data_IF_800557248680
#
_entry.id   IF_800557248680
#
_cell.length_a   1.000
_cell.length_b   1.000
_cell.length_c   1.000
_cell.angle_alpha   90.00
_cell.angle_beta   90.00
_cell.angle_gamma   90.00
#
_symmetry.space_group_name_H-M   'P 1'
#
loop_
_entity.id
_entity.type
_entity.pdbx_description
1 polymer ?
#
# COMPACT_ATOMS: atom_id res chain seq x y z
N UNK A 1 -1.75 -11.15 21.10
CA UNK A 1 -1.14 -9.90 21.39
C UNK A 1 -0.55 -9.50 20.12
N UNK A 2 0.73 -10.06 19.54
CA UNK A 2 1.13 -9.78 18.02
C UNK A 2 0.10 -9.32 16.75
N UNK A 3 -0.94 -9.33 16.94
CA UNK A 3 -2.32 -9.12 16.19
C UNK A 3 -2.14 -7.74 16.54
N UNK A 4 -2.70 -7.59 18.04
CA UNK A 4 -2.70 -5.82 18.35
C UNK A 4 -1.29 -4.98 17.90
N UNK A 5 0.35 -5.45 18.45
CA UNK A 5 0.72 -4.72 17.53
C UNK A 5 1.18 -4.63 16.42
N UNK A 6 1.11 -5.11 15.59
CA UNK A 6 0.13 -5.16 13.96
C UNK A 6 -0.38 -4.51 13.68
N UNK A 7 -1.64 -4.38 14.26
CA UNK A 7 -2.81 -3.14 14.02
C UNK A 7 -2.23 -2.67 14.27
N UNK A 8 -1.58 -2.14 15.34
CA UNK A 8 -1.63 -0.45 15.61
C UNK A 8 -0.46 0.11 14.85
N UNK A 9 0.70 -1.06 14.11
CA UNK A 9 1.77 -0.37 12.86
C UNK A 9 0.98 -0.23 11.82
N UNK A 10 -0.02 -0.70 11.61
CA UNK A 10 -1.14 -0.93 9.99
C UNK A 10 -1.54 0.66 10.27
N UNK A 11 -1.94 1.10 11.45
CA UNK A 11 -2.67 1.90 11.39
C UNK A 11 -1.78 3.78 11.42
N UNK A 12 -0.27 3.43 12.01
CA UNK A 12 0.61 4.45 11.99
C UNK A 12 1.05 4.63 10.57
N UNK A 13 1.16 3.62 9.97
CA UNK A 13 1.40 3.46 8.36
C UNK A 13 -0.13 4.08 7.85
N UNK A 14 -1.17 4.35 8.56
CA UNK A 14 -2.10 5.04 7.51
C UNK A 14 -1.80 6.45 7.77
N UNK A 15 -1.39 6.72 9.22
CA UNK A 15 -1.31 7.89 9.32
C UNK A 15 -0.40 8.42 8.76
N UNK A 16 1.08 8.02 8.19
CA UNK A 16 2.15 8.25 7.67
C UNK A 16 1.82 8.55 6.02
N UNK A 17 1.02 7.83 5.89
CA UNK A 17 0.43 7.99 4.28
C UNK A 17 -0.47 9.42 4.26
N UNK A 18 -0.83 9.73 5.22
CA UNK A 18 -1.87 10.89 5.43
C UNK A 18 -1.16 12.19 5.38
N UNK A 19 0.04 12.32 6.08
CA UNK A 19 0.78 13.14 6.50
C UNK A 19 1.66 13.44 5.03
N UNK A 20 2.39 12.39 4.23
CA UNK A 20 3.27 12.88 3.26
C UNK A 20 2.68 12.58 1.87
N UNK A 21 1.40 12.00 1.41
CA UNK A 21 1.04 11.69 0.37
C UNK A 21 0.17 12.78 -0.22
N UNK A 22 0.60 13.31 -1.19
CA UNK A 22 -0.13 15.06 -1.82
C UNK A 22 -1.63 14.46 -2.27
N UNK A 23 -1.55 13.20 -3.01
CA UNK A 23 -2.98 13.03 -3.41
C UNK A 23 -4.43 12.66 -2.50
N UNK A 24 -5.03 13.98 -2.28
CA UNK A 24 -5.86 13.68 -0.89
C UNK A 24 -7.27 12.39 -1.53
N UNK A 25 -7.34 12.50 -2.55
CA UNK A 25 -8.50 11.24 -2.17
C UNK A 25 -8.10 9.88 -2.31
N UNK A 26 -6.75 9.72 -2.73
CA UNK A 26 -5.70 8.17 -2.13
C UNK A 26 -5.28 8.06 -1.12
N UNK A 27 -5.21 9.29 -0.64
CA UNK A 27 -4.50 9.81 1.12
C UNK A 27 -5.82 8.76 2.20
N UNK A 28 -7.00 9.51 1.91
CA UNK A 28 -8.18 8.99 2.89
C UNK A 28 -8.63 7.59 2.50
N UNK A 29 -8.77 6.97 1.34
CA UNK A 29 -9.03 6.20 0.89
C UNK A 29 -8.07 4.86 1.53
N UNK A 30 -7.03 4.93 2.21
CA UNK A 30 -5.89 4.99 2.27
C UNK A 30 -5.76 4.45 3.48
N UNK A 31 -6.03 5.65 4.16
CA UNK A 31 -6.45 6.07 5.93
C UNK A 31 -7.70 4.90 6.36
N UNK A 32 -8.66 5.57 5.45
CA UNK A 32 -9.80 4.48 6.12
C UNK A 32 -9.81 3.03 5.84
N UNK A 33 -9.16 2.59 4.76
CA UNK A 33 -8.46 0.68 4.56
C UNK A 33 -7.79 0.50 6.09
N UNK A 34 -6.89 1.73 6.04
CA UNK A 34 -6.05 1.30 7.18
C UNK A 34 -6.37 1.12 9.00
N UNK A 35 -7.24 2.56 8.74
CA UNK A 35 -8.41 2.16 10.16
C UNK A 35 -8.89 0.90 9.92
N UNK A 36 -10.10 0.27 9.06
CA UNK A 36 -10.87 -1.00 8.72
C UNK A 36 -10.03 -2.36 9.58
N UNK A 37 -8.61 -2.36 8.60
CA UNK A 37 -7.75 -3.24 8.85
C UNK A 37 -7.13 -3.23 10.63
N UNK A 38 -6.81 -1.91 10.76
CA UNK A 38 -5.79 -1.82 12.41
C UNK A 38 -7.21 -2.26 13.49
N UNK A 39 -8.59 -1.53 12.91
CA UNK A 39 -9.47 -1.75 13.84
C UNK A 39 -10.27 -3.42 13.92
N UNK A 40 -10.41 -4.54 12.81
CA UNK A 40 -10.33 -5.86 13.00
C UNK A 40 -9.09 -6.36 13.36
N UNK A 41 -7.80 -6.66 13.43
CA UNK A 41 -6.75 -7.04 13.94
C UNK A 41 -6.41 -6.46 15.91
N UNK A 42 -6.86 -5.24 15.74
CA UNK A 42 -6.95 -4.96 17.31
C UNK A 42 -8.47 -5.56 17.98
N UNK A 43 -9.42 -5.74 17.48
CA UNK A 43 -10.50 -6.36 18.39
C UNK A 43 -10.14 -7.66 17.93
N UNK A 44 -9.10 -8.29 16.93
CA UNK A 44 -8.90 -10.03 17.20
C UNK A 44 -8.32 -10.22 18.28
N UNK A 45 -6.98 -9.27 18.47
CA UNK A 45 -6.07 -9.56 20.01
C UNK A 45 -6.58 -9.53 21.10
N UNK A 46 -7.22 -8.49 21.24
CA UNK A 46 -8.21 -7.79 22.69
C UNK A 46 -9.18 -8.59 23.27
N UNK A 47 -9.96 -9.48 22.07
CA UNK A 47 -11.35 -10.83 22.59
C UNK A 47 -10.82 -11.69 23.46
N UNK A 48 -9.06 -11.64 23.61
CA UNK A 48 -8.57 -12.77 24.49
C UNK A 48 -8.92 -12.42 26.36
N UNK A 49 -8.94 -11.25 26.58
CA UNK A 49 -9.33 -10.78 27.95
C UNK A 49 -10.64 -10.46 28.26
N UNK A 50 -11.58 -10.87 27.39
CA UNK A 50 -13.08 -10.71 27.66
C UNK A 50 -13.74 -12.10 28.13
N UNK A 51 -14.46 -11.95 29.33
CA UNK A 51 -15.12 -12.92 30.03
C UNK A 51 -15.86 -13.96 28.65
N UNK A 52 -15.63 -15.33 29.35
CA UNK A 52 -16.31 -16.46 28.48
C UNK A 52 -18.11 -15.81 27.64
N UNK A 53 -18.40 -15.44 28.41
CA UNK A 53 -20.06 -15.06 28.25
C UNK A 53 -20.14 -14.05 27.27
N UNK A 54 -19.30 -13.57 26.99
CA UNK A 54 -19.40 -11.99 25.64
C UNK A 54 -18.59 -12.88 24.53
N UNK A 55 -17.59 -13.86 24.37
CA UNK A 55 -17.19 -14.37 23.60
C UNK A 55 -17.97 -14.34 22.20
N UNK A 56 -19.37 -14.86 22.12
CA UNK A 56 -20.08 -15.33 20.87
C UNK A 56 -20.15 -13.98 20.19
N UNK A 57 -20.50 -12.83 21.42
CA UNK A 57 -20.83 -11.34 20.55
C UNK A 57 -19.23 -11.33 19.63
N UNK A 58 -18.22 -11.32 20.58
CA UNK A 58 -17.10 -11.06 20.18
C UNK A 58 -16.81 -11.45 18.69
N UNK A 59 -16.34 -13.27 18.54
CA UNK A 59 -16.32 -13.49 17.76
C UNK A 59 -17.05 -13.04 16.11
N UNK A 60 -18.39 -12.52 16.73
CA UNK A 60 -19.13 -11.96 15.34
C UNK A 60 -18.87 -10.72 15.56
N UNK A 61 -18.80 -9.99 15.96
CA UNK A 61 -18.26 -8.37 15.93
C UNK A 61 -16.86 -8.15 15.58
N UNK A 62 -15.78 -8.61 15.93
CA UNK A 62 -14.69 -8.76 15.63
C UNK A 62 -14.42 -8.45 13.68
N UNK A 63 -15.67 -9.29 13.08
CA UNK A 63 -15.98 -9.11 11.95
C UNK A 63 -16.54 -7.58 11.06
N UNK A 64 -17.40 -6.72 12.03
CA UNK A 64 -17.71 -5.37 11.67
C UNK A 64 -16.79 -4.55 10.68
N UNK A 65 -15.18 -4.37 11.41
CA UNK A 65 -14.58 -3.81 10.47
C UNK A 65 -14.30 -4.00 9.64
N UNK A 66 -13.63 -5.27 9.43
CA UNK A 66 -13.47 -6.14 8.31
C UNK A 66 -14.29 -6.11 6.69
N UNK A 67 -15.58 -6.26 6.73
CA UNK A 67 -16.78 -6.19 6.40
C UNK A 67 -16.60 -4.50 5.14
N UNK A 68 -16.09 -3.35 5.87
CA UNK A 68 -15.85 -2.39 4.88
C UNK A 68 -14.14 -2.40 4.43
N UNK A 69 -13.36 -3.56 4.68
CA UNK A 69 -12.13 -3.37 4.05
C UNK A 69 -12.17 -3.54 2.31
N UNK A 70 -12.96 -4.38 1.38
CA UNK A 70 -12.78 -4.32 0.36
C UNK A 70 -13.38 -3.28 -0.69
N UNK A 71 -14.67 -2.76 -0.01
CA UNK A 71 -14.65 -0.96 -0.32
C UNK A 71 -13.94 -0.46 -0.79
N UNK A 72 -13.35 0.13 0.72
CA UNK A 72 -11.96 1.18 0.88
C UNK A 72 -10.68 0.58 0.11
N UNK A 73 -10.78 -0.68 -0.17
CA UNK A 73 -9.66 -1.13 -1.29
C UNK A 73 -10.10 -0.73 -2.90
N UNK A 74 -11.09 -0.86 -2.95
CA UNK A 74 -11.44 -0.47 -4.41
C UNK A 74 -11.44 0.85 -4.30
N UNK A 75 -11.84 1.46 -3.85
CA UNK A 75 -12.21 2.55 -3.32
C UNK A 75 -10.72 3.13 -4.00
N UNK A 76 -9.62 2.97 -3.31
CA UNK A 76 -8.38 3.34 -2.97
C UNK A 76 -7.68 2.91 -4.70
N UNK A 77 -8.32 1.89 -5.23
CA UNK A 77 -7.55 1.16 -6.53
C UNK A 77 -8.09 2.18 -7.41
N UNK A 78 -9.36 2.54 -7.20
CA UNK A 78 -10.22 3.72 -8.49
C UNK A 78 -9.22 5.06 -8.43
N UNK A 79 -9.11 5.79 -7.01
CA UNK A 79 -8.18 6.60 -6.88
C UNK A 79 -6.75 6.97 -7.40
N UNK A 80 -6.42 5.95 -7.13
CA UNK A 80 -4.65 5.42 -7.09
C UNK A 80 -4.32 5.56 -9.29
N UNK A 81 -5.25 4.71 -9.90
CA UNK A 81 -4.80 4.05 -11.52
C UNK A 81 -5.93 4.83 -12.09
N UNK A 82 -7.32 5.04 -11.99
CA UNK A 82 -8.62 5.40 -13.05
C UNK A 82 -8.99 7.17 -12.56
N UNK A 83 -8.20 7.59 -13.77
CA UNK A 83 -8.81 9.32 -13.36
C UNK A 83 -9.90 9.41 -13.61
N UNK A 84 -10.87 9.67 -13.12
CA UNK A 84 -12.58 10.38 -12.66
C UNK A 84 -13.06 10.50 -13.33
N UNK A 85 -13.71 9.27 -13.48
CA UNK A 85 -14.85 8.73 -13.85
C UNK A 85 -16.12 9.67 -13.00
N UNK A 86 -16.25 10.88 -13.79
CA UNK A 86 -17.71 11.68 -12.82
C UNK A 86 -18.25 10.50 -12.17
N UNK A 87 -18.73 10.72 -11.06
CA UNK A 87 -19.55 9.94 -10.41
C UNK A 87 -20.89 9.69 -10.96
N UNK A 88 -21.48 9.43 -11.87
CA UNK A 88 -22.80 9.03 -12.85
C UNK A 88 -23.43 8.25 -11.53
N UNK A 89 -24.66 8.41 -11.27
CA UNK A 89 -25.70 7.94 -10.87
C UNK A 89 -25.43 6.46 -9.94
N UNK A 90 -26.15 6.51 -8.94
CA UNK A 90 -25.92 5.56 -7.87
C UNK A 90 -26.41 4.27 -9.07
N UNK A 91 -25.09 3.71 -9.08
CA UNK A 91 -26.06 2.47 -9.97
C UNK A 91 -26.50 1.05 -9.35
N UNK A 92 -27.24 0.72 -9.95
CA UNK A 92 -27.69 -0.86 -9.33
C UNK A 92 -26.64 -1.60 -8.42
N UNK A 93 -25.74 -1.40 -9.14
CA UNK A 93 -24.70 -2.55 -8.58
C UNK A 93 -24.28 -2.03 -7.45
N UNK A 94 -23.82 -0.27 -6.97
CA UNK A 94 -23.95 0.19 -6.12
C UNK A 94 -25.16 -0.11 -4.66
N UNK A 95 -26.16 0.07 -5.01
CA UNK A 95 -27.29 0.03 -4.60
C UNK A 95 -27.35 -1.76 -3.67
N UNK A 96 -27.09 -3.10 -4.98
CA UNK A 96 -26.83 -4.12 -3.94
C UNK A 96 -26.05 -4.19 -3.17
N UNK A 97 -24.46 -3.90 -3.70
CA UNK A 97 -23.45 -3.58 -2.70
C UNK A 97 -24.19 -2.72 -1.27
N UNK A 98 -24.81 -1.83 -1.26
CA UNK A 98 -25.24 -1.45 0.51
C UNK A 98 -26.19 -2.41 0.64
N UNK A 99 -27.43 -2.99 0.20
CA UNK A 99 -28.16 -3.99 0.86
C UNK A 99 -27.51 -4.96 1.32
N UNK A 100 -26.68 -5.67 0.53
CA UNK A 100 -25.82 -6.84 1.13
C UNK A 100 -24.92 -6.49 2.15
N UNK A 101 -24.35 -4.91 2.41
CA UNK A 101 -23.51 -5.27 3.26
C UNK A 101 -24.43 -4.59 5.09
N UNK A 102 -25.53 -3.78 4.63
CA UNK A 102 -26.65 -3.42 5.50
C UNK A 102 -27.30 -5.23 6.15
N UNK A 103 -27.14 -6.22 5.22
CA UNK A 103 -27.60 -7.41 5.89
C UNK A 103 -26.66 -7.94 6.31
N UNK A 104 -24.96 -7.95 5.95
CA UNK A 104 -24.19 -8.76 6.80
C UNK A 104 -23.96 -7.72 8.29
N UNK A 105 -24.04 -6.74 8.07
CA UNK A 105 -23.81 -5.88 9.44
C UNK A 105 -24.89 -6.52 10.50
N UNK A 106 -26.17 -6.32 9.83
CA UNK A 106 -27.66 -6.92 10.95
C UNK A 106 -27.16 -8.47 10.95
N UNK A 107 -26.63 -9.44 10.42
CA UNK A 107 -26.15 -10.68 10.56
C UNK A 107 -25.02 -10.54 11.54
N UNK A 108 -24.10 -10.02 11.48
CA UNK A 108 -22.87 -9.52 12.32
C UNK A 108 -23.70 -9.14 13.49
N UNK A 109 -24.42 -8.18 14.20
CA UNK A 109 -24.87 -7.60 15.53
C UNK A 109 -25.78 -8.82 16.25
N UNK A 110 -26.95 -9.55 15.25
CA UNK A 110 -27.13 -10.42 15.78
C UNK A 110 -26.57 -12.07 15.80
N UNK A 111 -25.07 -11.82 15.57
CA UNK A 111 -24.20 -13.14 16.13
C UNK A 111 -24.96 -14.34 15.22
N UNK A 112 -25.13 -14.12 13.72
CA UNK A 112 -25.58 -15.12 13.34
C UNK A 112 -24.78 -15.72 12.10
N UNK A 113 -23.74 -15.04 12.06
CA UNK A 113 -22.08 -15.16 11.41
C UNK A 113 -21.16 -16.62 11.67
N UNK A 114 -20.96 -16.68 12.84
CA UNK A 114 -20.61 -18.20 13.21
C UNK A 114 -21.02 -18.53 14.67
N UNK A 115 -21.07 -20.12 14.79
CA UNK A 115 -21.69 -20.33 16.16
C UNK A 115 -20.33 -21.17 16.73
N UNK A 116 -20.39 -20.03 18.32
CA UNK A 116 -19.14 -20.56 19.03
C UNK A 116 -19.25 -21.47 19.17
N UNK A 117 -18.22 -22.86 18.97
CA UNK A 117 -18.24 -24.16 19.69
C UNK A 117 -17.46 -24.54 20.99
N UNK A 118 -16.23 -24.14 20.88
CA UNK A 118 -15.59 -23.61 22.42
C UNK A 118 -14.83 -22.23 22.75
N UNK A 119 -15.44 -21.55 23.74
CA UNK A 119 -14.78 -20.03 24.26
C UNK A 119 -13.70 -19.83 24.28
N UNK A 120 -12.85 -21.21 25.20
CA UNK A 120 -11.62 -20.95 25.53
C UNK A 120 -10.57 -20.70 24.32
N UNK A 121 -10.80 -21.21 23.00
CA UNK A 121 -10.45 -21.27 22.02
C UNK A 121 -10.28 -20.40 20.95
N UNK A 122 -11.65 -19.73 20.67
CA UNK A 122 -12.57 -19.04 20.05
C UNK A 122 -13.10 -20.34 19.01
N UNK A 123 -12.99 -21.65 18.89
CA UNK A 123 -13.53 -22.41 17.80
C UNK A 123 -14.86 -21.99 17.41
N UNK A 124 -15.16 -21.94 15.86
CA UNK A 124 -16.45 -21.94 15.71
C UNK A 124 -17.16 -22.95 14.45
N UNK A 125 -18.50 -23.17 14.29
CA UNK A 125 -18.56 -23.50 13.15
C UNK A 125 -19.36 -22.46 12.06
N UNK A 126 -18.90 -22.38 11.23
CA UNK A 126 -19.19 -21.08 10.16
C UNK A 126 -20.41 -21.37 8.97
N UNK A 127 -21.25 -20.45 9.73
CA UNK A 127 -22.68 -20.40 8.96
C UNK A 127 -22.90 -19.89 7.23
N UNK A 128 -23.55 -20.34 6.83
CA UNK A 128 -23.95 -19.89 4.93
C UNK A 128 -23.93 -18.64 5.31
N UNK A 129 -24.01 -17.80 6.38
CA UNK A 129 -23.83 -16.29 6.18
C UNK A 129 -22.74 -16.10 5.89
N UNK A 130 -21.37 -16.75 6.91
CA UNK A 130 -19.92 -16.71 6.89
C UNK A 130 -19.35 -16.84 5.38
N UNK A 131 -19.78 -17.92 4.85
CA UNK A 131 -19.39 -18.37 3.35
C UNK A 131 -19.43 -17.18 2.64
N UNK A 132 -21.10 -16.33 2.72
CA UNK A 132 -21.42 -15.23 2.27
C UNK A 132 -20.74 -14.12 2.18
N UNK A 133 -20.38 -13.87 3.20
CA UNK A 133 -19.23 -13.00 3.87
C UNK A 133 -17.96 -12.71 3.36
N UNK A 134 -17.37 -14.23 3.63
CA UNK A 134 -16.11 -14.65 2.80
C UNK A 134 -16.12 -14.22 1.51
N UNK A 135 -17.23 -14.50 0.47
CA UNK A 135 -17.43 -14.64 -1.06
C UNK A 135 -17.34 -13.13 -1.35
N UNK A 136 -18.29 -12.26 -0.46
CA UNK A 136 -17.67 -10.75 -0.83
C UNK A 136 -16.65 -10.19 -0.53
N UNK A 137 -16.36 -10.31 0.64
CA UNK A 137 -14.89 -10.11 0.54
C UNK A 137 -14.11 -10.31 -0.62
N UNK A 138 -13.76 -11.63 -1.09
CA UNK A 138 -13.12 -12.43 -2.09
C UNK A 138 -13.62 -11.88 -3.15
N UNK A 139 -14.25 -11.52 -3.86
CA UNK A 139 -14.92 -11.23 -5.30
C UNK A 139 -14.78 -9.79 -5.15
N UNK A 140 -15.07 -8.97 -4.45
CA UNK A 140 -14.59 -8.02 -4.26
C UNK A 140 -13.13 -7.50 -4.46
N UNK A 141 -12.37 -8.12 -3.90
CA UNK A 141 -10.67 -7.69 -3.61
C UNK A 141 -10.20 -8.60 -4.82
N UNK A 142 -10.63 -9.51 -5.31
CA UNK A 142 -10.50 -10.10 -7.18
C UNK A 142 -10.51 -8.64 -7.77
N UNK A 143 -11.94 -8.38 -7.78
CA UNK A 143 -12.06 -7.31 -8.85
C UNK A 143 -11.51 -6.40 -8.69
N UNK A 144 -10.73 -5.78 -8.10
CA UNK A 144 -9.85 -4.93 -7.55
C UNK A 144 -7.99 -5.03 -7.81
N UNK A 145 -8.30 -6.57 -7.63
CA UNK A 145 -7.20 -6.64 -8.29
C UNK A 145 -6.59 -6.92 -9.69
N UNK A 146 -7.87 -7.35 -10.25
CA UNK A 146 -7.80 -7.84 -12.11
C UNK A 146 -7.72 -6.31 -12.71
N UNK A 147 -8.34 -5.47 -11.55
CA UNK A 147 -8.48 -3.84 -12.73
C UNK A 147 -6.68 -3.86 -12.19
N UNK A 148 -5.67 -3.93 -10.99
CA UNK A 148 -4.64 -3.52 -10.98
C UNK A 148 -3.61 -3.98 -12.12
N UNK A 149 -3.85 -5.49 -12.08
CA UNK A 149 -3.43 -6.58 -13.01
C UNK A 149 -3.39 -5.93 -14.12
N UNK A 150 -4.37 -5.69 -15.06
CA UNK A 150 -4.37 -4.63 -16.38
C UNK A 150 -3.51 -3.80 -16.44
N UNK A 151 -3.24 -3.03 -15.38
CA UNK A 151 -2.46 -1.56 -15.25
C UNK A 151 -0.94 -1.78 -15.26
N UNK A 152 -0.60 -2.98 -14.99
CA UNK A 152 0.77 -3.87 -14.82
C UNK A 152 1.22 -3.61 -16.87
N UNK A 153 0.02 -4.38 -17.12
CA UNK A 153 0.30 -4.59 -18.42
C UNK A 153 0.10 -3.31 -19.40
N UNK A 154 -0.81 -2.66 -19.32
CA UNK A 154 -0.56 -0.96 -19.66
C UNK A 154 0.03 0.25 -19.73
N UNK A 155 0.37 0.19 -18.35
CA UNK A 155 0.83 1.44 -17.92
C UNK A 155 2.99 1.34 -18.19
N UNK A 156 3.79 2.27 -18.34
CA UNK A 156 4.86 1.82 -18.39
C UNK A 156 5.45 2.82 -17.64
N UNK A 157 6.91 2.87 -16.71
CA UNK A 157 7.46 3.06 -16.17
C UNK A 157 7.03 2.88 -14.10
N UNK A 158 7.51 3.96 -13.74
CA UNK A 158 7.03 4.16 -12.31
C UNK A 158 5.43 4.14 -12.01
N UNK A 159 4.73 3.86 -12.51
CA UNK A 159 2.97 3.83 -12.79
C UNK A 159 2.66 2.51 -12.71
N UNK A 160 3.92 1.58 -13.79
CA UNK A 160 3.96 0.31 -13.81
C UNK A 160 4.38 -0.87 -12.19
N UNK A 161 5.57 -0.13 -12.13
CA UNK A 161 6.26 -0.13 -10.76
C UNK A 161 4.97 -0.19 -9.50
N UNK A 162 4.74 0.46 -9.49
CA UNK A 162 3.85 1.17 -8.27
C UNK A 162 2.27 -0.21 -8.62
N UNK A 163 1.78 -0.06 -9.05
CA UNK A 163 0.78 -0.85 -10.22
C UNK A 163 1.44 -2.63 -9.27
N UNK A 164 2.56 -3.33 -9.54
CA UNK A 164 2.99 -4.61 -9.37
C UNK A 164 2.87 -4.55 -8.10
N UNK A 165 3.60 -3.11 -7.04
CA UNK A 165 3.61 -3.42 -5.74
C UNK A 165 2.98 -3.66 -5.09
N UNK A 166 1.58 -2.87 -5.74
CA UNK A 166 0.34 -2.75 -4.91
C UNK A 166 -0.92 -4.18 -5.57
N UNK A 167 -0.40 -4.85 -6.57
CA UNK A 167 -1.17 -6.08 -6.53
C UNK A 167 -0.38 -6.76 -5.94
N UNK A 168 0.77 -7.27 -5.66
CA UNK A 168 1.74 -7.95 -4.80
C UNK A 168 0.76 -7.95 -3.41
N UNK A 169 0.85 -6.76 -2.65
CA UNK A 169 0.30 -6.35 -1.77
C UNK A 169 -0.94 -7.16 -1.70
N UNK A 170 -2.09 -6.59 -2.72
CA UNK A 170 -3.21 -7.55 -2.71
C UNK A 170 -3.03 -9.17 -2.71
N UNK A 171 -2.51 -9.62 -3.46
CA UNK A 171 -2.60 -11.24 -3.66
C UNK A 171 -2.11 -11.63 -2.48
N UNK A 172 -1.06 -11.02 -1.78
CA UNK A 172 -0.50 -11.49 -0.17
C UNK A 172 -1.53 -11.65 0.63
N UNK A 173 -1.91 -10.13 0.70
CA UNK A 173 -3.29 -10.48 2.34
C UNK A 173 -4.38 -11.58 1.87
N UNK A 174 -4.36 -11.33 0.36
CA UNK A 174 -5.86 -12.35 -0.14
C UNK A 174 -5.41 -13.69 0.55
N UNK A 175 -4.39 -14.06 0.11
CA UNK A 175 -3.80 -15.92 0.04
C UNK A 175 -3.58 -16.26 1.40
N UNK A 176 -2.88 -15.37 2.43
CA UNK A 176 -2.48 -15.42 3.82
C UNK A 176 -4.41 -15.18 4.18
N UNK A 177 -5.10 -14.85 4.23
CA UNK A 177 -6.47 -14.54 5.14
C UNK A 177 -7.58 -15.51 4.82
N UNK A 178 -7.39 -15.93 3.33
CA UNK A 178 -7.86 -17.15 3.09
C UNK A 178 -7.64 -18.31 3.58
N UNK A 179 -6.33 -18.50 3.87
CA UNK A 179 -6.07 -19.54 4.49
C UNK A 179 -6.32 -19.63 6.02
N UNK A 180 -5.32 -18.65 6.62
CA UNK A 180 -6.07 -18.74 8.32
C UNK A 180 -7.43 -17.91 8.60
N UNK A 181 -8.54 -17.42 8.15
CA UNK A 181 -9.82 -17.19 8.36
C UNK A 181 -10.52 -18.10 7.61
N UNK A 182 -10.46 -18.63 6.36
CA UNK A 182 -11.36 -19.72 5.52
C UNK A 182 -10.84 -20.81 5.73
N UNK A 183 -9.99 -21.22 5.24
CA UNK A 183 -9.46 -22.60 4.96
C UNK A 183 -9.00 -23.66 6.26
N UNK A 184 -8.81 -22.99 6.91
CA UNK A 184 -7.70 -23.74 8.28
C UNK A 184 -9.07 -24.25 9.38
N UNK A 185 -10.05 -22.79 9.28
CA UNK A 185 -10.84 -23.03 10.12
C UNK A 185 -12.30 -24.07 9.93
N UNK A 186 -12.15 -24.25 8.22
CA UNK A 186 -13.00 -25.29 7.98
C UNK A 186 -12.43 -26.42 8.10
N UNK A 187 -11.24 -26.70 8.58
CA UNK A 187 -10.20 -27.85 8.74
C UNK A 187 -10.68 -28.18 10.60
N UNK A 188 -10.80 -27.46 11.08
CA UNK A 188 -11.26 -27.00 12.39
C UNK A 188 -9.75 -26.41 13.40
N UNK A 189 -8.92 -25.42 12.51
CA UNK A 189 -7.39 -24.99 13.39
C UNK A 189 -7.88 -23.41 12.77
N UNK A 190 -8.28 -23.09 13.92
CA UNK A 190 -8.71 -21.19 14.27
C UNK A 190 -7.64 -20.70 14.34
N UNK A 191 -6.49 -20.56 13.21
CA UNK A 191 -5.19 -19.48 13.68
C UNK A 191 -5.70 -18.18 13.20
N UNK A 192 -6.63 -17.59 13.06
CA UNK A 192 -7.03 -16.37 12.58
C UNK A 192 -6.01 -15.21 12.76
N UNK A 193 -5.42 -15.44 14.14
CA UNK A 193 -4.50 -14.10 14.20
C UNK A 193 -3.27 -14.22 13.52
N UNK A 194 -2.79 -15.16 12.80
CA UNK A 194 -1.69 -15.40 11.68
C UNK A 194 -1.66 -14.57 10.52
N UNK A 195 -3.53 -14.65 10.32
CA UNK A 195 -3.51 -13.69 9.03
C UNK A 195 -2.60 -12.38 9.36
N UNK A 196 -2.42 -11.71 10.67
CA UNK A 196 -1.71 -10.64 10.47
C UNK A 196 -0.52 -10.14 10.18
N UNK A 197 0.22 -10.96 9.82
CA UNK A 197 1.53 -10.92 8.88
C UNK A 197 1.43 -10.13 7.51
N UNK A 198 0.64 -11.39 7.11
CA UNK A 198 -0.02 -11.30 5.36
C UNK A 198 -0.30 -9.14 5.28
N UNK A 199 -1.45 -8.93 6.14
CA UNK A 199 -1.92 -7.69 6.50
C UNK A 199 -0.55 -6.82 6.07
N UNK A 200 0.17 -6.94 7.42
CA UNK A 200 1.89 -6.50 7.83
C UNK A 200 2.44 -5.83 6.63
N UNK A 201 2.78 -6.94 5.50
CA UNK A 201 3.28 -7.12 4.51
C UNK A 201 2.67 -6.57 3.46
N UNK A 202 1.52 -6.63 3.81
CA UNK A 202 0.60 -6.01 2.25
C UNK A 202 0.65 -4.52 2.38
N UNK A 203 0.02 -3.77 3.51
CA UNK A 203 -0.12 -2.61 3.68
C UNK A 203 1.29 -1.56 4.06
N UNK A 204 2.08 -2.45 3.95
CA UNK A 204 3.86 -1.93 4.13
C UNK A 204 4.09 -1.55 2.43
N UNK A 205 3.87 -2.95 1.76
CA UNK A 205 4.11 -2.60 0.47
C UNK A 205 2.66 -1.55 -0.68
N UNK A 206 1.76 -1.84 0.53
CA UNK A 206 0.51 -0.20 -0.34
C UNK A 206 0.97 0.99 0.00
N UNK A 207 2.10 0.73 1.35
CA UNK A 207 2.09 2.28 1.46
C UNK A 207 3.31 2.96 0.95
N UNK A 208 4.59 2.06 0.21
CA UNK A 208 5.62 2.35 -0.51
C UNK A 208 4.76 2.89 -2.19
N UNK A 209 4.47 1.98 -2.34
CA UNK A 209 3.33 1.71 -3.70
C UNK A 209 2.63 3.55 -3.81
N UNK A 210 2.19 4.19 -2.61
CA UNK A 210 1.47 4.73 -2.67
C UNK A 210 2.60 6.58 -2.48
N UNK A 211 3.33 6.59 -2.02
CA UNK A 211 4.61 7.42 -1.51
C UNK A 211 5.77 7.39 -2.66
N UNK A 212 5.54 6.56 -3.24
CA UNK A 212 6.80 6.59 -4.55
C UNK A 212 5.58 6.89 -5.74
N UNK A 213 6.04 8.32 -6.08
CA UNK A 213 5.39 9.08 -7.20
C UNK A 213 6.71 8.87 -8.11
N UNK A 214 8.12 8.97 -8.11
CA UNK A 214 8.79 8.67 -9.22
C UNK A 214 10.16 8.58 -8.81
N UNK A 215 10.30 7.14 -8.77
CA UNK A 215 11.65 7.02 -8.16
C UNK A 215 12.98 7.27 -8.38
N UNK A 216 13.24 7.94 -9.61
CA UNK A 216 14.49 8.60 -9.81
C UNK A 216 14.23 10.42 -9.37
N UNK A 217 13.48 11.26 -9.04
CA UNK A 217 13.38 12.00 -8.90
C UNK A 217 13.37 11.98 -7.38
N UNK A 218 13.15 10.92 -6.35
CA UNK A 218 13.17 10.44 -5.12
C UNK A 218 14.79 10.38 -5.04
N UNK A 219 15.66 9.70 -6.14
CA UNK A 219 16.75 9.20 -5.62
C UNK A 219 17.51 10.50 -6.18
N UNK A 220 17.54 11.58 -6.64
CA UNK A 220 18.28 12.75 -6.82
C UNK A 220 18.11 13.30 -5.35
N UNK A 221 16.90 13.80 -4.86
CA UNK A 221 16.60 14.17 -3.97
C UNK A 221 17.57 13.26 -2.69
N UNK A 222 17.66 12.35 -2.45
CA UNK A 222 18.32 11.68 -1.49
C UNK A 222 20.10 11.95 -2.01
N UNK A 223 20.58 12.00 -3.22
CA UNK A 223 21.78 12.45 -3.51
C UNK A 223 22.03 13.60 -3.14
N UNK A 224 21.22 15.01 -3.58
CA UNK A 224 21.12 15.73 -3.09
C UNK A 224 21.51 16.42 -1.62
N UNK A 225 20.40 15.35 -1.07
CA UNK A 225 20.99 15.11 0.63
C UNK A 225 19.27 15.90 1.11
N UNK A 226 18.39 15.94 0.98
CA UNK A 226 17.09 16.29 1.17
C UNK A 226 16.77 15.65 2.62
N UNK A 227 16.11 16.28 3.39
CA UNK A 227 16.26 15.67 4.68
C UNK A 227 14.43 15.92 4.56
N UNK A 228 13.42 16.76 3.97
CA UNK A 228 12.00 16.49 3.92
C UNK A 228 11.46 14.80 2.84
N UNK A 229 12.41 14.09 2.39
CA UNK A 229 12.04 13.45 1.97
C UNK A 229 11.77 12.29 3.02
N UNK A 230 10.30 11.41 3.20
CA UNK A 230 9.97 10.33 3.50
C UNK A 230 10.75 8.93 3.67
N UNK A 231 10.96 9.13 5.65
CA UNK A 231 11.41 7.76 5.30
C UNK A 231 11.63 6.30 4.66
N UNK A 232 10.21 6.31 4.40
CA UNK A 232 9.76 4.99 3.70
C UNK A 232 10.32 5.22 1.94
N UNK A 233 10.24 6.42 1.59
CA UNK A 233 10.96 6.59 0.38
C UNK A 233 12.01 6.09 0.27
N UNK A 234 13.09 6.58 1.00
CA UNK A 234 14.60 6.72 1.12
C UNK A 234 14.88 5.15 1.48
N UNK A 235 14.42 4.55 2.17
CA UNK A 235 14.60 3.11 2.53
C UNK A 235 13.98 1.96 0.94
N UNK A 236 13.21 2.36 0.73
CA UNK A 236 12.72 1.91 -0.30
C UNK A 236 13.40 1.64 -1.51
N UNK A 237 13.35 3.10 -2.17
CA UNK A 237 14.44 3.87 -3.41
C UNK A 237 15.13 2.79 -4.11
N UNK A 238 16.25 1.81 -3.45
CA UNK A 238 16.93 1.00 -4.31
C UNK A 238 16.08 0.03 -4.75
N UNK A 239 15.32 -0.93 -3.84
CA UNK A 239 14.47 -1.91 -4.43
C UNK A 239 13.53 -1.50 -5.24
N UNK A 240 12.97 -0.38 -5.29
CA UNK A 240 12.11 0.24 -6.17
C UNK A 240 12.90 0.35 -7.57
N UNK A 241 13.90 1.14 -7.89
CA UNK A 241 14.78 0.83 -8.80
C UNK A 241 15.14 -0.10 -9.35
N UNK A 242 15.48 -1.47 -8.46
CA UNK A 242 15.80 -2.81 -8.92
C UNK A 242 14.40 -3.25 -9.55
N UNK A 243 13.95 -2.87 -9.19
CA UNK A 243 12.25 -3.48 -9.40
C UNK A 243 11.52 -3.20 -10.92
N UNK A 244 11.93 -1.72 -11.00
CA UNK A 244 11.51 -0.89 -12.38
C UNK A 244 12.87 -1.04 -13.07
N UNK A 245 13.96 -1.56 -13.40
CA UNK A 245 14.84 -2.25 -13.88
C UNK A 245 14.71 -3.26 -14.97
N UNK A 246 13.60 -4.43 -13.78
CA UNK A 246 13.33 -5.46 -13.82
C UNK A 246 12.18 -5.37 -14.68
N UNK A 247 11.10 -4.63 -14.30
CA UNK A 247 9.32 -4.54 -15.05
C UNK A 247 9.07 -3.70 -16.15
N UNK A 248 10.25 -2.71 -15.96
CA UNK A 248 10.14 -1.99 -17.35
C UNK A 248 11.63 -1.25 -17.74
N UNK A 249 12.58 -2.42 -18.07
CA UNK A 249 14.44 -2.33 -18.61
C UNK A 249 14.13 -1.08 -19.67
N UNK A 250 13.17 -0.64 -20.67
CA UNK A 250 13.35 0.33 -21.70
C UNK A 250 13.33 1.78 -21.16
N UNK A 251 12.02 2.05 -20.56
CA UNK A 251 11.96 3.06 -19.82
C UNK A 251 12.96 3.52 -18.74
N UNK A 252 13.38 2.19 -17.74
CA UNK A 252 14.48 2.42 -17.23
C UNK A 252 15.75 3.04 -17.42
N UNK A 253 16.15 2.99 -18.63
CA UNK A 253 17.53 3.11 -19.87
C UNK A 253 17.64 4.07 -19.91
N UNK A 254 16.07 4.69 -20.29
CA UNK A 254 15.82 6.05 -20.87
C UNK A 254 15.62 7.27 -19.60
N UNK A 255 15.32 6.98 -18.64
CA UNK A 255 15.03 7.83 -17.21
C UNK A 255 16.73 7.63 -16.90
N UNK A 256 17.19 6.82 -17.46
CA UNK A 256 18.86 7.07 -16.30
C UNK A 256 19.99 8.00 -17.45
N UNK A 257 19.58 7.47 -19.01
CA UNK A 257 20.32 8.25 -20.23
C UNK A 257 19.95 9.72 -19.74
N UNK A 258 18.44 10.18 -19.52
CA UNK A 258 18.23 11.48 -19.41
C UNK A 258 18.74 11.80 -18.16
N UNK A 259 18.64 11.33 -16.74
CA UNK A 259 19.43 12.03 -15.90
C UNK A 259 20.40 12.02 -16.07
N UNK A 260 21.44 11.36 -16.43
CA UNK A 260 23.20 11.41 -16.79
C UNK A 260 23.23 12.67 -17.83
N UNK A 261 22.32 12.74 -18.65
CA UNK A 261 22.44 13.57 -19.83
C UNK A 261 22.06 15.19 -18.99
N UNK A 262 21.36 15.61 -18.37
CA UNK A 262 20.61 16.28 -17.30
C UNK A 262 22.28 16.66 -16.50
N UNK A 263 22.76 15.94 -15.89
CA UNK A 263 24.08 16.19 -15.11
C UNK A 263 25.04 16.53 -15.88
N UNK A 264 25.20 16.44 -16.94
CA UNK A 264 26.42 16.12 -18.09
C UNK A 264 26.19 17.83 -18.69
N UNK A 265 24.99 18.20 -19.04
CA UNK A 265 24.25 19.26 -19.33
C UNK A 265 24.99 20.58 -18.17
N UNK A 266 24.38 20.61 -17.09
CA UNK A 266 25.20 20.87 -15.72
C UNK A 266 26.13 21.43 -15.92
N UNK A 267 26.98 19.99 -15.74
CA UNK A 267 28.53 20.62 -15.56
C UNK A 267 28.91 21.60 -16.85
N UNK A 268 28.27 21.30 -18.16
CA UNK A 268 28.57 21.83 -19.12
C UNK A 268 28.68 23.20 -19.30
N UNK A 269 27.62 23.44 -18.86
CA UNK A 269 26.51 25.08 -18.70
C UNK A 269 28.13 25.85 -17.32
N UNK A 270 27.90 25.24 -16.60
CA UNK A 270 28.49 25.84 -14.88
C UNK A 270 30.36 26.02 -15.90
N UNK A 271 30.63 24.63 -16.56
CA UNK A 271 32.24 25.15 -17.36
C UNK A 271 32.03 26.52 -18.02
N UNK A 272 31.31 26.19 -18.98
CA UNK A 272 31.20 27.29 -20.22
C UNK A 272 30.75 28.72 -19.23
N UNK A 273 30.64 29.21 -18.29
CA UNK A 273 29.96 30.30 -17.56
C UNK A 273 31.35 30.33 -16.86
N UNK A 274 31.77 29.65 -16.52
CA UNK A 274 33.21 29.80 -15.46
C UNK A 274 34.43 30.06 -16.69
N UNK A 275 34.39 29.85 -17.86
CA UNK A 275 34.79 29.83 -19.15
C UNK A 275 34.92 31.90 -19.59
N UNK A 276 33.92 32.06 -19.40
CA UNK A 276 33.15 33.42 -19.71
C UNK A 276 33.51 34.34 -18.82
N UNK A 277 33.36 34.05 -17.44
CA UNK A 277 33.54 35.12 -16.24
C UNK A 277 34.98 35.66 -16.45
N UNK A 278 34.97 37.46 -16.58
CA UNK A 278 36.38 38.02 -16.51
C UNK A 278 37.23 37.46 -15.82
N UNK A 279 37.08 37.32 -14.19
CA UNK A 279 37.26 36.81 -13.08
C UNK A 279 37.89 35.26 -13.26
N UNK A 280 37.81 34.84 -14.14
CA UNK A 280 37.96 32.66 -14.03
C UNK A 280 38.85 33.17 -15.37
N UNK A 281 39.51 34.18 -16.41
CA UNK A 281 40.36 33.80 -17.02
C UNK A 281 41.78 33.15 -16.42
N UNK A 282 41.74 33.78 -15.50
CA UNK A 282 43.20 33.27 -14.43
C UNK A 282 43.16 31.82 -14.18
N UNK A 283 42.25 31.10 -14.08
CA UNK A 283 41.88 29.63 -13.93
C UNK A 283 42.47 28.70 -14.77
N UNK A 284 43.09 27.72 -14.64
CA UNK A 284 43.72 26.76 -15.35
C UNK A 284 42.47 26.01 -15.61
N UNK A 285 42.72 25.38 -16.32
CA UNK A 285 41.93 24.13 -16.45
C UNK A 285 41.58 23.06 -15.52
N UNK A 286 42.60 22.78 -14.73
CA UNK A 286 42.75 21.62 -13.72
C UNK A 286 42.04 22.35 -12.28
N UNK A 287 42.11 24.06 -12.45
CA UNK A 287 41.47 24.65 -11.36
C UNK A 287 39.91 24.61 -11.40
N UNK A 288 39.40 24.70 -12.66
CA UNK A 288 37.84 24.64 -12.72
C UNK A 288 37.55 23.01 -13.08
N UNK A 289 38.09 22.03 -13.23
CA UNK A 289 38.01 20.68 -12.66
C UNK A 289 37.68 20.64 -11.47
N UNK A 290 38.76 21.41 -10.40
CA UNK A 290 38.61 21.00 -8.90
C UNK A 290 37.45 21.95 -8.86
N UNK A 291 36.78 22.77 -9.05
CA UNK A 291 35.79 23.78 -8.76
C UNK A 291 34.45 22.40 -8.83
N UNK A 292 34.35 22.22 -10.59
CA UNK A 292 33.43 21.35 -10.69
C UNK A 292 33.28 19.86 -9.77
N UNK A 293 34.74 19.54 -9.61
CA UNK A 293 34.40 18.27 -8.56
C UNK A 293 33.88 18.58 -7.03
N UNK A 294 34.07 19.95 -6.77
CA UNK A 294 33.67 20.37 -5.34
C UNK A 294 32.24 20.13 -5.80
N UNK A 295 31.71 20.72 -6.64
CA UNK A 295 29.95 21.55 -6.80
C UNK A 295 29.61 19.94 -6.92
N UNK A 296 30.34 19.15 -7.75
CA UNK A 296 29.30 17.83 -8.43
C UNK A 296 29.84 16.80 -7.26
N UNK A 297 30.55 16.76 -6.00
CA UNK A 297 31.27 16.02 -5.12
C UNK A 297 30.06 14.32 -4.91
N UNK A 298 28.86 15.19 -4.82
CA UNK A 298 28.25 14.29 -3.96
C UNK A 298 27.28 13.64 -5.08
N UNK A 299 27.35 13.99 -6.68
CA UNK A 299 26.97 13.14 -7.81
C UNK A 299 28.01 12.48 -8.61
N UNK A 300 29.14 12.43 -7.93
CA UNK A 300 30.79 12.03 -8.30
C UNK A 300 30.65 10.59 -7.70
N UNK A 301 29.73 10.26 -6.62
CA UNK A 301 30.44 9.40 -5.76
C UNK A 301 28.96 8.45 -5.69
#
# INVERSE_FOLDING_TARGET
MIETGIGLFVFSLGCYVWIFASNKPVRNSFFLLTISLAAWLLCLGLRVHAPTEFRSFLVNWTLIPVIFTPYFLHSLVSYLFTPHKKPNEMSWKSIVNIALLVYLVISILNCNVVHLTKPETFAYTPTWVYHLLIGYCSFYILFSSIQVLILIFQKRGDDRVRSFLFFSGIIISLFVSLIFVYILPLHGYFLASNSAFGIMISSLLWAIAILHYDAFEIREHIIEGDSHLPLLNRISSIPILKLFQILDPEEYYNKIVLSKTNVILNVTLIFDDLKNREEAKKLNTKQRAEILARIFNRRLR
#
